data_IF_893842354331
#
_entry.id   IF_893842354331
#
_cell.length_a   1.000
_cell.length_b   1.000
_cell.length_c   1.000
_cell.angle_alpha   90.00
_cell.angle_beta   90.00
_cell.angle_gamma   90.00
#
_symmetry.space_group_name_H-M   'P 1'
#
loop_
_entity.id
_entity.type
_entity.pdbx_description
1 polymer ?
#
# COMPACT_ATOMS: atom_id res chain seq x y z
N UNK A 1 -3.74 26.54 -16.87
CA UNK A 1 -3.55 26.78 -15.73
C UNK A 1 -4.83 27.03 -14.79
N UNK A 2 -5.50 25.86 -13.95
CA UNK A 2 -7.04 26.06 -13.22
C UNK A 2 -6.17 27.55 -12.24
N UNK A 3 -7.07 28.51 -11.57
CA UNK A 3 -6.94 29.26 -11.08
C UNK A 3 -7.06 28.41 -9.74
N UNK A 4 -5.88 28.43 -8.44
CA UNK A 4 -5.66 27.81 -7.12
C UNK A 4 -7.04 28.63 -6.78
N UNK A 5 -7.40 29.43 -6.46
CA UNK A 5 -8.37 30.39 -5.68
C UNK A 5 -9.42 29.56 -6.06
N UNK A 6 -10.09 29.62 -7.57
CA UNK A 6 -11.15 28.81 -7.86
C UNK A 6 -11.52 27.79 -7.09
N UNK A 7 -10.42 26.58 -7.62
CA UNK A 7 -10.76 25.71 -6.69
C UNK A 7 -10.37 25.56 -5.73
N UNK A 8 -10.32 26.26 -4.70
CA UNK A 8 -10.23 26.45 -3.40
C UNK A 8 -11.81 26.43 -3.07
N UNK A 9 -12.71 27.47 -3.72
CA UNK A 9 -13.09 28.07 -3.52
C UNK A 9 -14.68 27.00 -3.65
N UNK A 10 -14.57 26.49 -5.02
CA UNK A 10 -15.11 25.09 -5.83
C UNK A 10 -15.51 24.14 -4.88
N UNK A 11 -14.48 23.70 -4.22
CA UNK A 11 -13.58 22.18 -3.36
C UNK A 11 -14.93 22.76 -2.01
N UNK A 12 -14.89 23.92 -1.13
CA UNK A 12 -15.72 24.41 -0.47
C UNK A 12 -17.05 24.28 -0.72
N UNK A 13 -18.16 24.42 -1.64
CA UNK A 13 -19.12 24.62 -2.12
C UNK A 13 -19.52 22.53 -1.68
N UNK A 14 -20.70 22.55 -0.40
CA UNK A 14 -21.12 21.25 -0.05
C UNK A 14 -22.58 21.36 -0.79
N UNK A 15 -23.10 22.10 -1.25
CA UNK A 15 -24.68 22.07 -1.73
C UNK A 15 -24.73 20.97 -2.82
N UNK A 16 -23.97 20.08 -3.71
CA UNK A 16 -23.86 19.16 -4.03
C UNK A 16 -23.41 18.09 -3.44
N UNK A 17 -23.08 17.56 -2.26
CA UNK A 17 -22.07 16.70 -1.96
C UNK A 17 -23.27 15.17 -1.58
N UNK A 18 -23.00 14.34 -1.94
CA UNK A 18 -23.84 12.86 -2.11
C UNK A 18 -23.65 12.32 -0.70
N UNK A 19 -24.44 12.13 0.23
CA UNK A 19 -24.30 12.39 1.78
C UNK A 19 -24.91 10.89 2.06
N UNK A 20 -25.31 10.13 1.41
CA UNK A 20 -26.10 8.66 1.15
C UNK A 20 -26.00 7.94 -0.43
N UNK A 21 -26.24 6.88 0.12
CA UNK A 21 -26.28 5.48 -1.13
C UNK A 21 -27.43 5.89 -2.06
N UNK A 22 -28.25 6.35 -1.58
CA UNK A 22 -29.86 7.09 -2.66
C UNK A 22 -29.15 8.27 -3.45
N UNK A 23 -28.59 9.03 -3.11
CA UNK A 23 -27.90 10.19 -3.88
C UNK A 23 -26.49 9.79 -4.60
N UNK A 24 -25.73 9.00 -4.04
CA UNK A 24 -24.72 8.03 -4.75
C UNK A 24 -25.79 7.23 -6.57
N UNK A 25 -26.54 6.37 -5.90
CA UNK A 25 -27.70 5.80 -6.79
C UNK A 25 -28.00 6.84 -7.89
N UNK A 26 -28.55 8.09 -7.92
CA UNK A 26 -29.10 9.17 -8.74
C UNK A 26 -28.23 9.32 -9.85
N UNK A 27 -26.69 9.39 -9.11
CA UNK A 27 -25.28 9.39 -10.14
C UNK A 27 -25.23 8.35 -10.50
N UNK A 28 -24.78 7.21 -10.59
CA UNK A 28 -24.38 6.06 -10.42
C UNK A 28 -25.79 5.17 -10.57
N UNK A 29 -26.58 5.17 -11.84
CA UNK A 29 -27.67 4.49 -11.33
C UNK A 29 -27.63 2.78 -12.31
N UNK A 30 -26.85 2.81 -12.91
CA UNK A 30 -26.05 1.01 -13.03
C UNK A 30 -25.16 0.73 -12.29
N UNK A 31 -25.84 -0.30 -11.72
CA UNK A 31 -24.80 -1.39 -10.76
C UNK A 31 -23.92 -2.32 -11.26
N UNK A 32 -23.22 -2.46 -10.68
CA UNK A 32 -21.74 -3.24 -11.40
C UNK A 32 -21.94 -4.38 -12.27
N UNK A 33 -21.35 -4.26 -13.54
CA UNK A 33 -21.80 -5.66 -14.38
C UNK A 33 -21.61 -6.57 -13.65
N UNK A 34 -22.22 -8.05 -14.45
CA UNK A 34 -21.76 -9.38 -14.05
C UNK A 34 -20.70 -9.52 -13.70
N UNK A 35 -19.00 -9.32 -14.68
CA UNK A 35 -17.78 -9.90 -14.66
C UNK A 35 -17.03 -8.78 -13.70
N UNK A 36 -17.96 -7.89 -13.02
CA UNK A 36 -16.88 -7.23 -11.81
C UNK A 36 -17.68 -7.74 -10.37
N UNK A 37 -18.87 -8.62 -10.67
CA UNK A 37 -19.32 -9.22 -9.53
C UNK A 37 -18.62 -10.82 -9.58
N UNK A 38 -18.41 -11.45 -10.29
CA UNK A 38 -17.75 -12.93 -10.81
C UNK A 38 -16.29 -13.11 -10.69
N UNK A 39 -15.84 -12.28 -10.76
CA UNK A 39 -14.38 -12.23 -10.35
C UNK A 39 -13.95 -11.90 -8.62
N UNK A 40 -14.69 -11.69 -7.82
CA UNK A 40 -14.81 -11.73 -6.39
C UNK A 40 -14.92 -13.11 -5.73
N UNK A 41 -13.48 -13.71 -5.15
CA UNK A 41 -13.42 -14.79 -4.25
C UNK A 41 -13.47 -14.76 -2.90
N UNK A 42 -13.85 -15.20 -2.12
CA UNK A 42 -14.04 -15.30 -0.38
C UNK A 42 -12.15 -16.11 0.24
N UNK A 43 -11.70 -16.78 -0.94
CA UNK A 43 -10.32 -17.04 -0.80
C UNK A 43 -9.10 -16.55 -1.82
N UNK A 44 -7.92 -16.86 -1.81
CA UNK A 44 -6.42 -16.81 -2.64
C UNK A 44 -7.06 -18.29 -3.87
N UNK A 45 -7.95 -17.84 -4.55
CA UNK A 45 -8.16 -18.74 -5.74
C UNK A 45 -6.45 -18.74 -6.35
N UNK A 46 -6.62 -20.10 -7.32
CA UNK A 46 -5.49 -20.69 -7.72
C UNK A 46 -4.60 -19.86 -9.21
N UNK A 47 -6.03 -19.12 -9.69
CA UNK A 47 -5.46 -18.52 -10.89
C UNK A 47 -4.78 -16.76 -9.98
N UNK A 48 -5.18 -16.32 -8.99
CA UNK A 48 -5.26 -15.23 -8.16
C UNK A 48 -3.41 -15.39 -7.52
N UNK A 49 -3.17 -16.73 -7.18
CA UNK A 49 -1.87 -16.98 -6.37
C UNK A 49 -0.50 -16.61 -7.47
N UNK A 50 -0.66 -16.21 -8.33
CA UNK A 50 0.76 -16.21 -9.20
C UNK A 50 0.84 -14.41 -9.17
N UNK A 51 0.12 -13.85 -9.22
CA UNK A 51 -0.29 -12.16 -8.99
C UNK A 51 0.58 -11.71 -7.38
N UNK A 52 0.08 -12.37 -6.67
CA UNK A 52 0.88 -12.52 -5.26
C UNK A 52 2.29 -12.65 -5.25
N UNK A 53 2.70 -14.05 -5.76
CA UNK A 53 3.96 -14.27 -6.13
C UNK A 53 4.78 -13.59 -6.89
N UNK A 54 4.63 -12.96 -8.01
CA UNK A 54 5.42 -11.94 -8.44
C UNK A 54 5.21 -10.58 -8.55
N UNK A 55 4.24 -10.44 -7.21
CA UNK A 55 4.47 -8.80 -7.00
C UNK A 55 5.43 -8.59 -6.27
N UNK A 56 6.12 -7.59 -6.25
CA UNK A 56 7.42 -7.18 -5.44
C UNK A 56 7.07 -6.09 -4.35
N UNK A 57 5.99 -5.45 -4.68
CA UNK A 57 5.38 -4.25 -4.01
C UNK A 57 3.63 -4.55 -3.68
N UNK A 58 3.24 -4.28 -2.33
CA UNK A 58 1.97 -4.19 -1.90
C UNK A 58 2.10 -2.80 -1.19
N UNK A 59 0.43 -2.06 -1.44
CA UNK A 59 -0.07 -0.88 -0.12
C UNK A 59 -0.81 -2.10 0.85
N UNK A 60 -0.45 -1.34 2.07
CA UNK A 60 -1.08 -1.92 2.78
C UNK A 60 -1.79 -1.28 3.79
N UNK A 61 -2.81 -1.17 3.91
CA UNK A 61 -3.86 -0.55 4.38
C UNK A 61 -4.38 -0.62 6.12
N UNK A 62 -4.69 -0.09 7.32
CA UNK A 62 -5.10 -0.17 8.29
C UNK A 62 -5.88 0.54 9.13
N UNK A 63 -6.70 0.22 10.07
CA UNK A 63 -7.29 1.20 10.65
C UNK A 63 -7.00 1.33 12.32
N UNK A 64 -6.57 2.38 12.60
CA UNK A 64 -6.16 3.06 13.93
C UNK A 64 -7.36 3.78 13.97
N UNK A 65 -6.66 4.57 15.59
CA UNK A 65 -8.07 5.57 16.84
C UNK A 65 -7.72 6.49 16.16
N UNK A 66 -6.85 7.18 15.13
CA UNK A 66 -6.35 8.40 14.18
C UNK A 66 -7.73 8.30 12.59
N UNK A 67 -8.16 7.07 12.42
CA UNK A 67 -8.61 6.70 10.80
C UNK A 67 -7.72 5.90 10.15
N UNK A 68 -7.57 5.99 8.99
CA UNK A 68 -6.96 4.65 7.95
C UNK A 68 -5.37 5.23 7.84
N UNK A 69 -4.90 4.57 8.01
CA UNK A 69 -3.34 4.78 7.26
C UNK A 69 -3.16 3.52 5.89
N UNK A 70 -2.05 4.11 5.24
CA UNK A 70 -1.30 3.40 4.48
C UNK A 70 0.11 2.76 3.95
N UNK A 71 0.37 2.37 4.13
CA UNK A 71 1.70 1.94 4.24
C UNK A 71 2.65 0.80 3.08
N UNK A 72 3.62 1.20 2.54
CA UNK A 72 4.26 0.42 1.33
C UNK A 72 4.90 -0.67 1.84
N UNK A 73 4.69 -1.62 1.33
CA UNK A 73 5.56 -3.09 1.27
C UNK A 73 5.87 -3.48 0.30
N UNK A 74 7.31 -3.69 0.43
CA UNK A 74 8.48 -4.52 -0.75
C UNK A 74 9.48 -4.88 -0.42
N UNK A 75 9.73 -5.81 -1.26
CA UNK A 75 10.99 -7.11 -1.01
C UNK A 75 11.24 -7.10 -2.66
N UNK A 76 11.71 -8.19 -3.00
CA UNK A 76 11.31 -9.45 -4.19
C UNK A 76 10.37 -10.24 -3.84
N UNK A 77 10.23 -10.04 -5.42
CA UNK A 77 8.86 -11.40 -5.53
C UNK A 77 8.69 -12.51 -5.13
N UNK A 78 7.53 -12.96 -4.45
CA UNK A 78 6.62 -13.16 -3.49
C UNK A 78 7.46 -12.88 -1.76
N UNK A 79 7.84 -12.23 -1.87
CA UNK A 79 7.92 -11.55 -0.03
C UNK A 79 6.42 -11.78 0.47
N UNK A 80 5.08 -11.55 0.12
CA UNK A 80 4.56 -12.00 0.53
C UNK A 80 4.02 -13.60 0.37
N UNK A 81 3.71 -14.55 1.31
CA UNK A 81 3.54 -15.76 1.15
C UNK A 81 2.63 -16.51 0.84
N UNK A 82 1.77 -16.95 0.42
CA UNK A 82 0.03 -17.86 0.38
C UNK A 82 0.41 -18.87 0.76
N UNK A 83 0.50 -19.13 2.18
CA UNK A 83 0.19 -20.55 3.12
C UNK A 83 -0.52 -21.38 3.12
N UNK A 84 -1.80 -21.03 2.74
CA UNK A 84 -3.22 -21.29 1.97
C UNK A 84 -3.88 -20.66 1.64
N UNK A 85 -5.39 -21.59 0.99
CA UNK A 85 -6.08 -20.54 -0.01
C UNK A 85 -6.90 -18.98 1.32
N UNK A 86 -6.78 -19.07 2.46
CA UNK A 86 -7.40 -18.35 3.34
C UNK A 86 -6.10 -17.63 4.26
N UNK A 87 -5.26 -17.72 4.05
CA UNK A 87 -3.64 -17.19 4.58
C UNK A 87 -2.49 -16.93 3.93
N UNK A 88 -2.29 -15.50 3.81
CA UNK A 88 -1.20 -14.67 3.64
C UNK A 88 -0.35 -14.71 4.73
N UNK A 89 1.01 -14.87 4.26
CA UNK A 89 1.75 -14.28 5.51
C UNK A 89 2.90 -12.90 4.76
N UNK A 90 3.31 -11.97 5.84
CA UNK A 90 3.52 -10.66 4.93
C UNK A 90 4.45 -10.49 6.09
N UNK A 91 5.79 -10.59 5.96
CA UNK A 91 6.76 -10.30 6.79
C UNK A 91 7.13 -8.39 7.47
N UNK A 92 7.44 -7.59 8.27
CA UNK A 92 7.63 -6.84 8.29
C UNK A 92 9.21 -6.89 8.39
N UNK A 93 9.31 -6.07 7.65
CA UNK A 93 10.70 -5.82 7.48
C UNK A 93 11.14 -4.18 8.16
N UNK A 94 12.40 -4.37 8.11
CA UNK A 94 12.87 -3.07 8.96
C UNK A 94 12.75 -1.42 8.28
N UNK A 95 12.44 -0.53 9.18
CA UNK A 95 12.08 0.10 8.55
C UNK A 95 11.88 1.62 9.60
N UNK A 96 11.54 2.53 9.59
CA UNK A 96 11.63 3.84 10.60
C UNK A 96 11.47 3.51 12.01
N UNK A 97 10.64 2.70 12.56
CA UNK A 97 10.35 1.99 14.23
C UNK A 97 9.47 3.06 14.17
N UNK A 98 8.80 3.56 13.62
CA UNK A 98 7.11 4.47 13.44
C UNK A 98 6.24 3.23 14.23
N UNK A 99 6.19 2.05 13.54
CA UNK A 99 5.19 0.43 13.99
C UNK A 99 3.60 1.03 13.78
N UNK A 100 3.39 2.09 13.01
CA UNK A 100 2.03 2.70 12.87
C UNK A 100 1.24 1.40 12.42
N UNK A 101 1.62 0.81 11.36
CA UNK A 101 0.44 -0.47 10.42
C UNK A 101 0.50 -1.05 12.08
N UNK A 102 1.53 -1.70 12.94
CA UNK A 102 1.26 -2.92 13.91
C UNK A 102 0.44 -2.24 15.28
N UNK A 103 0.39 -1.27 15.28
CA UNK A 103 0.02 -0.50 16.19
C UNK A 103 -1.75 -0.57 16.40
N UNK A 104 -2.06 -0.13 15.00
CA UNK A 104 -3.54 0.15 14.06
C UNK A 104 -4.03 -1.47 14.34
N UNK A 105 -3.54 -2.51 13.35
CA UNK A 105 -3.40 -4.06 13.85
C UNK A 105 -3.74 -4.44 15.35
N UNK A 106 -2.99 -4.01 15.91
CA UNK A 106 -3.16 -4.71 17.39
C UNK A 106 -4.36 -4.14 18.14
N UNK A 107 -4.77 -2.97 17.15
CA UNK A 107 -6.14 -2.20 18.25
C UNK A 107 -7.78 -3.00 17.02
N UNK A 108 -7.41 -2.59 15.95
CA UNK A 108 -8.50 -3.21 14.45
C UNK A 108 -7.81 -3.86 13.59
N UNK A 109 -7.95 -4.91 13.87
CA UNK A 109 -7.62 -6.70 12.83
C UNK A 109 -7.88 -6.15 11.36
N UNK A 110 -8.72 -4.99 11.48
CA UNK A 110 -9.14 -4.99 9.51
C UNK A 110 -7.91 -4.57 8.72
N UNK A 111 -7.49 -5.12 7.71
CA UNK A 111 -6.65 -4.99 6.60
C UNK A 111 -7.17 -4.64 5.12
N UNK A 112 -6.37 -4.28 4.63
CA UNK A 112 -6.40 -4.46 3.04
C UNK A 112 -4.80 -4.19 2.33
N UNK A 113 -4.50 -5.13 1.56
CA UNK A 113 -3.49 -4.95 -0.03
C UNK A 113 -3.81 -4.81 -0.90
N UNK A 114 -3.20 -4.30 -1.59
CA UNK A 114 -3.33 -3.91 -3.03
C UNK A 114 -2.09 -4.40 -3.44
N UNK A 115 -1.89 -5.49 -4.50
CA UNK A 115 -0.67 -5.66 -4.91
C UNK A 115 -0.49 -4.93 -6.28
N UNK A 116 0.96 -4.80 -6.56
CA UNK A 116 1.20 -4.03 -8.04
C UNK A 116 2.15 -4.74 -8.71
N UNK A 117 2.13 -5.54 -9.79
CA UNK A 117 3.37 -5.87 -10.39
C UNK A 117 3.81 -5.35 -11.43
N UNK A 118 5.40 -5.04 -11.52
CA UNK A 118 6.04 -4.14 -12.39
C UNK A 118 5.04 -4.30 -13.79
N UNK A 119 4.97 -3.55 -14.69
CA UNK A 119 4.59 -4.12 -16.46
C UNK A 119 3.38 -4.45 -16.58
N UNK A 120 2.68 -5.18 -15.43
CA UNK A 120 0.91 -4.88 -15.34
C UNK A 120 0.13 -3.99 -14.94
N UNK A 121 -0.84 -4.00 -16.16
CA UNK A 121 -2.19 -3.26 -15.95
C UNK A 121 -3.09 -3.19 -15.03
N UNK A 122 -3.28 -5.08 -14.58
CA UNK A 122 -4.10 -5.34 -13.74
C UNK A 122 -3.36 -5.26 -11.98
N UNK A 123 -4.11 -4.96 -11.09
CA UNK A 123 -3.53 -4.80 -9.38
C UNK A 123 -4.66 -5.49 -8.82
N UNK A 124 -4.23 -6.19 -7.94
CA UNK A 124 -5.41 -7.33 -7.15
C UNK A 124 -4.97 -6.94 -5.81
N UNK A 125 -6.65 -7.24 -5.29
CA UNK A 125 -6.91 -6.62 -4.04
C UNK A 125 -7.12 -7.71 -3.43
N UNK A 126 -6.61 -7.73 -2.12
CA UNK A 126 -6.87 -8.47 -0.76
C UNK A 126 -7.31 -7.89 0.21
N UNK A 127 -8.60 -8.28 0.92
CA UNK A 127 -8.95 -7.52 2.44
C UNK A 127 -9.12 -8.97 3.31
N UNK A 128 -8.92 -8.29 4.72
CA UNK A 128 -8.73 -9.46 5.38
C UNK A 128 -8.64 -8.90 6.85
N UNK A 129 -7.83 -10.16 7.87
CA UNK A 129 -7.70 -9.39 8.84
C UNK A 129 -6.73 -10.43 9.66
N UNK A 130 -5.75 -9.26 10.33
CA UNK A 130 -4.10 -9.71 10.18
C UNK A 130 -3.79 -9.66 11.54
N UNK A 131 -3.34 -10.67 11.91
CA UNK A 131 -2.77 -10.88 13.57
C UNK A 131 -1.04 -10.51 13.28
N UNK A 132 -0.44 -9.93 14.66
CA UNK A 132 1.16 -10.33 14.32
C UNK A 132 1.75 -11.14 15.34
N UNK A 133 2.37 -11.94 14.65
CA UNK A 133 3.59 -12.90 15.31
C UNK A 133 5.31 -12.35 15.33
N UNK A 134 5.25 -12.76 16.41
CA UNK A 134 6.99 -12.85 16.53
C UNK A 134 7.18 -14.81 16.99
N UNK A 135 6.30 -15.84 16.47
CA UNK A 135 7.24 -16.95 16.47
C UNK A 135 8.15 -17.23 15.48
N UNK A 136 9.72 -16.85 16.51
CA UNK A 136 10.55 -17.37 15.48
C UNK A 136 11.36 -18.16 14.78
N UNK A 137 10.70 -19.16 15.00
CA UNK A 137 10.33 -20.56 13.24
C UNK A 137 9.63 -19.80 12.21
N UNK A 138 8.70 -19.12 12.77
CA UNK A 138 8.00 -18.47 11.23
C UNK A 138 8.68 -17.26 10.92
N UNK A 139 9.53 -16.71 11.52
CA UNK A 139 10.58 -15.37 11.53
C UNK A 139 11.37 -15.74 10.65
N UNK A 140 12.22 -17.23 11.09
CA UNK A 140 13.61 -17.50 10.10
C UNK A 140 13.03 -17.81 8.85
N UNK A 141 11.78 -18.22 8.48
CA UNK A 141 11.46 -18.49 7.02
C UNK A 141 11.48 -17.10 6.09
N UNK A 142 11.38 -16.11 6.45
CA UNK A 142 11.45 -14.80 6.19
C UNK A 142 12.85 -14.34 6.12
N UNK A 143 13.98 -14.72 6.66
CA UNK A 143 15.37 -14.55 6.68
C UNK A 143 15.87 -14.39 5.18
N UNK A 144 16.91 -13.21 5.46
CA UNK A 144 17.28 -12.32 4.29
C UNK A 144 18.82 -12.09 4.71
N UNK A 145 20.11 -12.45 4.05
CA UNK A 145 20.87 -12.84 4.82
C UNK A 145 21.44 -12.71 5.61
N UNK A 146 20.79 -13.78 6.29
CA UNK A 146 20.56 -14.08 7.88
C UNK A 146 19.63 -13.44 8.93
N UNK A 147 19.23 -12.38 8.49
CA UNK A 147 18.43 -11.33 9.24
C UNK A 147 16.88 -11.60 9.13
N UNK A 148 16.15 -12.30 10.19
CA UNK A 148 14.63 -12.36 10.45
C UNK A 148 14.22 -11.37 10.65
N UNK A 149 13.03 -11.06 10.21
CA UNK A 149 12.09 -10.06 10.55
C UNK A 149 11.93 -10.18 12.29
N UNK A 150 11.13 -9.04 12.68
CA UNK A 150 11.13 -9.04 13.84
C UNK A 150 9.52 -9.81 14.03
N UNK A 151 8.78 -9.98 13.41
CA UNK A 151 7.27 -10.63 13.33
C UNK A 151 6.74 -10.09 11.73
N UNK A 152 6.28 -11.15 11.55
CA UNK A 152 4.89 -11.38 10.40
C UNK A 152 3.44 -11.12 10.50
N UNK A 153 2.94 -10.25 9.79
CA UNK A 153 1.21 -10.26 9.48
C UNK A 153 1.00 -11.80 9.04
N UNK A 154 0.05 -12.40 9.92
CA UNK A 154 -0.53 -13.45 9.82
C UNK A 154 -2.11 -12.82 9.02
N UNK A 155 -2.54 -13.19 7.70
CA UNK A 155 -3.17 -12.39 7.32
C UNK A 155 -4.54 -13.59 7.35
N UNK A 156 -5.84 -13.63 7.64
CA UNK A 156 -6.82 -14.56 7.16
C UNK A 156 -7.48 -13.35 6.15
N UNK A 157 -7.41 -13.90 5.05
CA UNK A 157 -8.28 -13.65 3.96
C UNK A 157 -9.92 -13.60 3.87
N UNK A 158 -10.42 -12.55 3.54
CA UNK A 158 -12.05 -12.57 3.53
C UNK A 158 -12.60 -12.22 2.26
N UNK A 159 -11.70 -11.53 0.89
CA UNK A 159 -11.94 -11.26 -0.32
C UNK A 159 -10.60 -10.99 -0.81
N UNK A 160 -10.83 -11.67 -1.84
CA UNK A 160 -9.46 -11.43 -3.29
C UNK A 160 -10.34 -10.80 -4.86
N UNK A 161 -9.85 -10.60 -5.24
CA UNK A 161 -10.18 -9.73 -6.96
C UNK A 161 -9.13 -8.81 -7.40
N UNK A 162 -9.19 -8.67 -8.77
CA UNK A 162 -8.20 -7.99 -9.93
C UNK A 162 -9.26 -6.79 -9.82
N UNK A 163 -8.35 -5.95 -9.87
CA UNK A 163 -8.74 -4.63 -10.47
C UNK A 163 -8.49 -4.27 -11.96
N UNK A 164 -9.67 -3.11 -12.80
CA UNK A 164 -8.92 -3.25 -14.03
C UNK A 164 -7.70 -2.63 -14.27
N UNK A 165 -7.12 -2.54 -15.39
CA UNK A 165 -6.03 -1.74 -15.56
C UNK A 165 -6.21 -0.38 -16.42
N UNK A 166 -8.09 0.19 -15.72
CA UNK A 166 -7.79 1.34 -16.22
C UNK A 166 -6.75 2.86 -15.25
N UNK A 167 -6.70 2.44 -14.34
CA UNK A 167 -5.81 3.68 -13.48
C UNK A 167 -4.46 3.39 -13.86
N UNK A 168 -3.60 2.66 -13.96
CA UNK A 168 -2.36 2.24 -14.30
C UNK A 168 -2.01 2.57 -15.62
N UNK A 169 -3.27 2.35 -16.75
CA UNK A 169 -3.10 3.20 -18.54
C UNK A 169 -3.15 4.10 -18.41
N UNK A 170 -3.98 5.04 -17.60
CA UNK A 170 -4.31 6.58 -17.39
C UNK A 170 -3.33 7.09 -17.03
N UNK A 171 -2.81 6.69 -16.16
CA UNK A 171 -1.61 7.17 -15.56
C UNK A 171 -0.29 7.12 -15.66
N UNK A 172 -0.01 6.30 -17.12
CA UNK A 172 1.06 5.76 -17.81
C UNK A 172 2.20 5.44 -16.47
N UNK A 173 2.21 4.89 -15.20
CA UNK A 173 2.81 4.48 -14.36
C UNK A 173 3.72 3.74 -14.67
N UNK A 174 4.07 2.90 -15.63
CA UNK A 174 5.00 1.86 -16.06
C UNK A 174 5.68 2.61 -17.11
N UNK A 175 5.21 3.39 -17.62
CA UNK A 175 6.01 4.24 -18.67
C UNK A 175 6.85 4.82 -18.30
N UNK A 176 8.31 4.32 -19.02
CA UNK A 176 9.51 5.14 -18.36
C UNK A 176 9.68 6.08 -18.73
N UNK A 177 9.11 6.82 -19.89
CA UNK A 177 9.04 8.41 -20.62
C UNK A 177 8.57 9.28 -19.74
N UNK A 178 7.65 8.74 -18.56
CA UNK A 178 7.01 9.69 -17.62
C UNK A 178 7.43 9.62 -16.10
N UNK A 179 8.56 8.99 -16.01
CA UNK A 179 9.59 9.19 -15.34
C UNK A 179 10.18 10.53 -14.81
N UNK A 180 9.58 11.09 -13.66
CA UNK A 180 9.61 12.42 -13.00
C UNK A 180 11.37 12.70 -12.25
N UNK A 181 12.13 13.46 -13.10
CA UNK A 181 13.84 13.52 -12.43
C UNK A 181 13.63 13.92 -11.09
N UNK A 182 14.17 13.20 -10.34
CA UNK A 182 14.37 13.64 -9.14
C UNK A 182 14.67 15.02 -8.54
N UNK A 183 15.69 15.93 -9.68
CA UNK A 183 15.30 16.87 -9.15
C UNK A 183 14.41 18.25 -9.94
N UNK A 184 13.25 17.83 -9.76
CA UNK A 184 11.78 18.10 -10.35
C UNK A 184 11.10 18.25 -8.48
N UNK A 185 11.37 17.62 -7.51
CA UNK A 185 10.71 17.12 -6.63
C UNK A 185 11.97 17.85 -5.38
N UNK A 186 10.69 18.14 -4.58
CA UNK A 186 11.80 18.44 -3.01
C UNK A 186 12.39 17.33 -2.72
N UNK A 187 13.77 17.13 -2.10
CA UNK A 187 14.05 16.25 -1.41
C UNK A 187 14.10 16.04 -0.04
N UNK A 188 13.57 14.55 0.79
CA UNK A 188 13.53 14.09 2.20
C UNK A 188 14.22 14.92 2.95
N UNK A 189 15.58 15.87 2.57
CA UNK A 189 16.45 16.25 3.60
C UNK A 189 15.82 18.13 3.22
N UNK A 190 15.45 18.37 2.08
CA UNK A 190 14.46 19.99 2.52
C UNK A 190 13.52 19.78 2.77
N UNK A 191 12.54 18.57 2.50
CA UNK A 191 11.24 18.60 3.51
C UNK A 191 11.28 18.28 4.77
N UNK A 192 12.20 17.80 5.24
CA UNK A 192 12.63 17.26 6.72
C UNK A 192 12.86 18.74 7.43
N UNK A 193 13.72 19.21 6.77
CA UNK A 193 14.38 20.99 7.35
C UNK A 193 13.74 22.20 7.51
N UNK A 194 12.20 22.11 6.27
CA UNK A 194 11.82 23.01 6.71
C UNK A 194 10.65 22.74 7.70
N UNK A 195 10.05 21.27 7.86
CA UNK A 195 9.00 20.81 8.50
C UNK A 195 9.69 20.53 10.65
N UNK A 196 10.93 20.55 10.79
CA UNK A 196 11.34 20.54 11.73
C UNK A 196 11.89 21.95 12.17
N UNK A 197 11.65 22.95 11.54
CA UNK A 197 12.15 24.67 11.68
C UNK A 197 13.06 24.89 12.21
N UNK A 198 13.82 23.89 11.37
CA UNK A 198 15.35 24.21 11.11
C UNK A 198 16.41 23.17 11.82
N UNK A 199 15.53 22.40 12.79
CA UNK A 199 15.92 21.61 13.70
C UNK A 199 16.84 20.00 13.45
N UNK A 200 16.91 20.22 11.80
CA UNK A 200 17.61 18.76 11.30
C UNK A 200 18.01 19.44 9.53
N UNK A 201 19.19 19.43 9.73
CA UNK A 201 20.44 19.79 8.64
C UNK A 201 19.89 19.22 7.37
N UNK A 202 19.24 19.55 6.31
CA UNK A 202 18.71 19.08 5.17
C UNK A 202 19.73 18.24 3.85
N UNK A 203 20.68 18.82 4.11
CA UNK A 203 22.12 18.63 3.28
C UNK A 203 22.49 17.64 3.83
N UNK A 204 23.41 17.36 4.97
CA UNK A 204 23.71 16.70 5.91
C UNK A 204 22.46 15.02 5.52
N UNK A 205 21.46 15.33 5.78
CA UNK A 205 20.25 14.07 5.51
C UNK A 205 20.86 13.60 4.31
N UNK A 206 20.41 14.22 3.03
CA UNK A 206 20.22 13.78 2.00
C UNK A 206 21.73 13.21 1.61
N UNK A 207 22.50 13.90 1.83
CA UNK A 207 24.37 13.27 1.89
C UNK A 207 24.60 11.99 2.29
N UNK A 208 23.69 11.32 3.50
CA UNK A 208 23.73 10.00 4.46
C UNK A 208 22.51 9.45 3.65
N UNK A 209 21.52 9.64 2.99
CA UNK A 209 20.40 9.31 2.75
C UNK A 209 20.92 7.52 2.00
N UNK A 210 21.52 7.62 0.95
CA UNK A 210 21.23 6.43 0.18
C UNK A 210 22.59 5.74 0.92
N UNK A 211 23.45 5.60 1.27
CA UNK A 211 24.41 4.52 2.20
C UNK A 211 23.35 3.95 3.18
N UNK A 212 22.70 4.88 4.38
CA UNK A 212 22.31 4.56 4.89
C UNK A 212 20.85 3.41 4.98
N UNK A 213 20.37 3.85 3.88
CA UNK A 213 19.33 3.06 3.52
C UNK A 213 19.70 1.69 3.01
N UNK A 214 20.89 1.76 2.17
CA UNK A 214 22.26 0.29 1.88
C UNK A 214 22.33 -0.56 2.86
N UNK A 215 22.77 0.64 4.07
CA UNK A 215 22.94 -0.61 5.12
C UNK A 215 21.84 -1.09 6.12
N UNK A 216 20.71 -0.48 6.19
CA UNK A 216 19.53 -0.68 6.70
C UNK A 216 18.58 -1.63 5.88
N UNK A 217 18.25 -2.52 4.74
CA UNK A 217 17.51 -2.01 4.19
C UNK A 217 17.03 -3.85 4.25
N UNK A 218 17.57 -4.26 5.30
CA UNK A 218 17.03 -5.84 6.44
C UNK A 218 17.61 -6.03 7.93
#
# INVERSE_FOLDING_TARGET
MTDPGLLSALAADTSHDLLDEAALRRIYSTGPGETSLAKVADHVHALYRPYIEASPFAVLATVGAAGIDTSPRGDGPGFVRVADQHTLLLPDRRGNQRIDSLRNIAHDPRVALLFLVPGLGETLRVNGHARISALPALCEQFAVGGKSPASVLVISVTSVFFQCARAIKRSELWNAARHVEQQNLPTPGTILQALSAQGIDGDAYDAALQARQQATLY
#
